data_IF_002967992606
#
_entry.id   IF_002967992606
#
_cell.length_a   1.000
_cell.length_b   1.000
_cell.length_c   1.000
_cell.angle_alpha   90.00
_cell.angle_beta   90.00
_cell.angle_gamma   90.00
#
_symmetry.space_group_name_H-M   'P 1'
#
loop_
_entity.id
_entity.type
_entity.pdbx_description
1 polymer ?
#
# COMPACT_ATOMS: atom_id res chain seq x y z
N UNK A 1 -2.26 25.90 -5.14
CA UNK A 1 -2.52 24.33 -5.81
C UNK A 1 -3.29 23.71 -5.01
N UNK A 2 -4.76 23.29 -5.74
CA UNK A 2 -5.73 23.00 -5.03
C UNK A 2 -5.80 21.59 -5.44
N UNK A 3 -5.63 20.47 -4.10
CA UNK A 3 -5.79 18.96 -4.23
C UNK A 3 -7.39 19.01 -4.72
N UNK A 4 -7.44 18.29 -5.73
CA UNK A 4 -8.84 17.93 -6.38
C UNK A 4 -9.19 16.75 -5.78
N UNK A 5 -10.03 16.81 -4.24
CA UNK A 5 -11.15 15.95 -3.69
C UNK A 5 -11.25 14.46 -4.24
N UNK A 6 -10.71 13.68 -4.14
CA UNK A 6 -10.72 12.49 -4.66
C UNK A 6 -12.05 11.74 -4.06
N UNK A 7 -13.13 11.82 -4.67
CA UNK A 7 -14.15 10.98 -4.08
C UNK A 7 -14.39 9.41 -3.72
N UNK A 8 -13.79 9.14 -2.38
CA UNK A 8 -14.12 7.60 -2.30
C UNK A 8 -14.85 6.48 -3.44
N UNK A 9 -14.46 5.51 -4.37
CA UNK A 9 -15.30 4.80 -5.35
C UNK A 9 -14.35 3.06 -5.31
N UNK A 10 -15.48 2.27 -5.45
CA UNK A 10 -15.36 0.44 -5.80
C UNK A 10 -15.35 0.66 -7.03
N UNK A 11 -13.92 -0.21 -7.53
CA UNK A 11 -13.47 -0.88 -8.93
C UNK A 11 -13.97 -2.00 -8.67
N UNK A 12 -14.31 -3.02 -10.23
CA UNK A 12 -14.40 -3.92 -10.41
C UNK A 12 -12.89 -4.02 -10.74
N UNK A 13 -12.25 -5.25 -10.52
CA UNK A 13 -10.86 -5.53 -11.09
C UNK A 13 -10.84 -6.81 -11.13
N UNK A 14 -9.92 -7.27 -12.30
CA UNK A 14 -9.12 -8.71 -12.56
C UNK A 14 -7.81 -8.46 -11.94
N UNK A 15 -7.06 -9.06 -10.90
CA UNK A 15 -6.02 -9.41 -10.68
C UNK A 15 -5.56 -10.62 -11.47
N UNK A 16 -4.18 -10.72 -12.45
CA UNK A 16 -3.40 -11.59 -12.77
C UNK A 16 -2.47 -12.07 -11.79
N UNK A 17 -2.24 -13.23 -11.27
CA UNK A 17 -1.09 -13.58 -10.30
C UNK A 17 -0.43 -14.98 -11.44
N UNK A 18 0.74 -14.18 -11.88
CA UNK A 18 1.73 -15.29 -12.25
C UNK A 18 2.87 -15.28 -11.63
N UNK A 19 3.13 -16.80 -11.38
CA UNK A 19 3.86 -17.45 -10.22
C UNK A 19 5.59 -17.84 -11.11
N UNK A 20 6.24 -17.79 -11.25
CA UNK A 20 7.43 -18.15 -12.02
C UNK A 20 8.28 -19.24 -11.59
N UNK A 21 8.77 -20.38 -11.75
CA UNK A 21 8.75 -21.45 -11.62
C UNK A 21 8.94 -22.39 -12.42
N UNK A 22 9.82 -23.44 -12.40
CA UNK A 22 9.90 -24.54 -13.51
C UNK A 22 9.06 -24.90 -14.35
N UNK A 23 7.61 -25.07 -13.91
CA UNK A 23 6.25 -24.56 -14.50
C UNK A 23 5.79 -23.45 -14.25
N UNK A 24 5.37 -22.65 -15.30
CA UNK A 24 4.54 -20.87 -14.70
C UNK A 24 3.61 -21.36 -14.46
N UNK A 25 2.84 -20.76 -13.61
CA UNK A 25 1.52 -20.99 -13.11
C UNK A 25 0.68 -19.68 -12.63
N UNK A 26 -0.32 -19.40 -13.71
CA UNK A 26 -1.05 -18.14 -13.29
C UNK A 26 -2.46 -18.38 -13.17
N UNK A 27 -3.04 -17.64 -12.48
CA UNK A 27 -4.06 -17.48 -11.38
C UNK A 27 -4.76 -16.38 -11.67
N UNK A 28 -6.01 -15.99 -12.36
CA UNK A 28 -7.11 -14.81 -12.02
C UNK A 28 -7.54 -14.71 -11.18
N UNK A 29 -8.20 -13.57 -10.39
CA UNK A 29 -8.70 -13.40 -9.29
C UNK A 29 -9.86 -11.98 -9.49
N UNK A 30 -11.32 -12.48 -9.49
CA UNK A 30 -11.54 -10.90 -9.56
C UNK A 30 -11.77 -10.38 -7.93
N UNK A 31 -11.89 -8.91 -8.00
CA UNK A 31 -11.79 -8.64 -6.54
C UNK A 31 -12.12 -7.13 -6.85
N UNK A 32 -12.89 -6.97 -5.77
CA UNK A 32 -12.90 -4.81 -5.59
C UNK A 32 -11.90 -4.27 -5.34
N UNK A 33 -11.35 -3.69 -5.52
CA UNK A 33 -10.44 -2.72 -4.93
C UNK A 33 -11.11 -0.92 -4.82
N UNK A 34 -10.76 -0.63 -3.70
CA UNK A 34 -10.72 0.66 -3.05
C UNK A 34 -10.28 2.09 -3.46
N UNK A 35 -10.62 2.80 -3.96
CA UNK A 35 -9.73 4.40 -3.89
C UNK A 35 -10.55 5.07 -3.03
N UNK A 36 -9.09 5.34 -2.11
CA UNK A 36 -9.23 6.79 -0.83
C UNK A 36 -8.41 7.22 -0.77
N UNK A 37 -9.00 8.63 -0.54
CA UNK A 37 -7.82 9.42 0.16
C UNK A 37 -7.12 8.26 1.67
N UNK A 38 -5.74 8.46 1.95
CA UNK A 38 -4.84 8.26 3.35
C UNK A 38 -5.10 8.91 3.97
N UNK A 39 -5.09 10.05 3.72
CA UNK A 39 -5.21 12.01 4.80
C UNK A 39 -6.82 12.04 5.25
N UNK A 40 -7.67 11.45 4.25
CA UNK A 40 -8.96 11.29 4.29
C UNK A 40 -9.40 10.45 4.34
N UNK A 41 -9.63 9.37 5.15
CA UNK A 41 -10.40 8.18 5.21
C UNK A 41 -11.57 8.24 5.26
N UNK A 42 -12.54 7.50 4.57
CA UNK A 42 -13.92 7.80 4.83
C UNK A 42 -14.79 6.68 5.52
N UNK A 43 -15.75 7.63 6.70
CA UNK A 43 -15.99 7.04 7.77
C UNK A 43 -17.23 6.06 7.13
N UNK A 44 -16.87 5.00 7.83
CA UNK A 44 -17.58 3.98 7.87
C UNK A 44 -18.73 3.80 9.02
N UNK A 45 -20.44 3.32 8.55
CA UNK A 45 -21.07 2.59 9.60
C UNK A 45 -20.32 1.72 10.49
N UNK A 46 -20.56 1.77 11.87
CA UNK A 46 -19.79 1.17 12.80
C UNK A 46 -19.89 -0.70 12.91
N UNK A 47 -20.79 -1.30 12.33
CA UNK A 47 -21.06 -2.25 11.59
C UNK A 47 -20.10 -2.71 10.48
N UNK A 48 -19.92 -2.08 9.80
CA UNK A 48 -18.90 -1.92 8.57
C UNK A 48 -17.18 -1.94 8.84
N UNK A 49 -16.92 -0.95 9.88
CA UNK A 49 -15.73 -0.60 10.20
C UNK A 49 -14.77 -1.70 10.38
N UNK A 50 -14.75 -3.29 10.96
CA UNK A 50 -14.07 -4.14 11.31
C UNK A 50 -13.94 -4.63 9.65
N UNK A 51 -13.97 -4.48 8.58
CA UNK A 51 -14.13 -4.99 7.75
C UNK A 51 -13.45 -4.26 6.70
N UNK A 52 -13.42 -2.54 6.29
CA UNK A 52 -12.89 -1.99 5.82
C UNK A 52 -12.26 -0.85 6.48
N UNK A 53 -10.80 -1.06 7.35
CA UNK A 53 -10.26 -0.11 7.75
C UNK A 53 -8.78 -0.45 6.99
N UNK A 54 -8.02 0.58 7.21
CA UNK A 54 -6.81 1.05 6.50
C UNK A 54 -6.20 0.82 7.83
N UNK A 55 -5.02 0.45 8.27
CA UNK A 55 -4.12 0.60 9.42
C UNK A 55 -2.63 0.66 8.95
N UNK A 56 -2.08 1.22 9.22
CA UNK A 56 -0.56 1.86 8.36
C UNK A 56 0.53 0.68 8.96
N UNK A 57 0.22 0.15 9.86
CA UNK A 57 0.90 -1.16 10.36
C UNK A 57 0.79 -2.71 9.75
N UNK A 58 -0.20 -2.97 8.58
CA UNK A 58 -0.13 -3.71 8.14
C UNK A 58 0.22 -3.50 6.61
N UNK A 59 0.86 -2.22 6.45
CA UNK A 59 1.20 -2.18 5.17
C UNK A 59 2.70 -1.47 5.32
N UNK A 60 3.26 -0.95 6.22
CA UNK A 60 4.86 -0.97 6.15
C UNK A 60 5.59 -2.27 6.27
N UNK A 61 6.03 -3.06 6.19
CA UNK A 61 7.06 -3.68 6.39
C UNK A 61 7.92 -3.38 8.09
N UNK A 62 7.95 -3.61 9.17
CA UNK A 62 9.03 -3.31 9.85
C UNK A 62 10.49 -3.16 8.98
N UNK A 63 11.06 -1.88 8.99
CA UNK A 63 12.09 -1.72 8.52
C UNK A 63 12.90 -1.51 10.32
N UNK A 64 14.01 -2.62 9.63
CA UNK A 64 14.92 -2.73 11.07
C UNK A 64 15.73 -1.04 11.27
N UNK A 65 15.66 0.07 10.40
CA UNK A 65 15.76 1.32 10.15
C UNK A 65 15.06 1.84 10.02
N UNK A 66 14.27 2.45 11.62
CA UNK A 66 13.75 3.74 11.59
C UNK A 66 14.69 4.46 12.70
N UNK A 67 16.25 4.57 11.89
CA UNK A 67 17.00 5.37 12.91
C UNK A 67 16.17 6.95 13.13
N UNK A 68 16.71 7.06 14.33
CA UNK A 68 16.12 8.65 14.52
C UNK A 68 16.95 10.05 14.04
N UNK A 69 16.79 9.75 12.39
CA UNK A 69 17.43 10.74 11.78
C UNK A 69 16.57 11.73 11.95
N UNK A 70 17.35 13.16 12.85
CA UNK A 70 16.50 14.45 12.66
C UNK A 70 17.19 15.01 10.60
N UNK A 71 15.60 14.93 10.20
CA UNK A 71 16.08 15.35 8.47
C UNK A 71 16.91 16.62 8.80
N UNK A 72 17.93 16.78 8.46
CA UNK A 72 18.73 18.37 8.37
C UNK A 72 19.07 18.17 6.53
N UNK A 73 18.17 19.35 6.40
CA UNK A 73 18.50 19.86 4.80
C UNK A 73 19.79 20.01 4.35
N UNK A 74 20.01 19.16 3.55
CA UNK A 74 22.18 19.87 2.99
C UNK A 74 22.70 18.33 2.56
N UNK A 75 22.84 17.07 3.91
CA UNK A 75 22.98 15.87 3.43
C UNK A 75 22.76 15.13 2.44
N UNK A 76 23.76 14.84 1.63
CA UNK A 76 23.49 13.44 0.89
C UNK A 76 23.11 12.33 1.63
N UNK A 77 22.15 11.90 0.74
CA UNK A 77 21.31 10.67 1.90
C UNK A 77 21.66 9.49 0.75
N UNK A 78 22.27 8.47 1.68
CA UNK A 78 22.96 7.55 1.18
C UNK A 78 21.95 6.33 1.28
N UNK A 79 21.72 6.14 0.12
CA UNK A 79 20.56 5.00 -0.30
C UNK A 79 21.28 3.64 -0.22
N UNK A 80 21.11 2.80 0.89
CA UNK A 80 21.51 1.75 0.72
C UNK A 80 20.62 0.58 -0.13
N UNK A 81 21.12 0.28 -0.58
CA UNK A 81 20.35 -0.72 -1.69
C UNK A 81 20.16 -1.91 -0.85
N UNK A 82 18.77 -2.42 -0.24
CA UNK A 82 18.51 -4.13 -0.27
C UNK A 82 18.02 -4.55 -1.45
N UNK A 83 18.60 -5.51 -1.31
CA UNK A 83 18.50 -6.66 -1.37
C UNK A 83 17.54 -7.75 -1.07
N UNK A 84 16.60 -7.92 -2.11
CA UNK A 84 15.11 -8.77 -1.57
C UNK A 84 16.23 -10.10 -3.06
N UNK A 85 17.07 -10.79 -1.68
CA UNK A 85 17.14 -12.67 -2.54
C UNK A 85 15.92 -13.19 -2.45
N UNK A 86 15.65 -13.89 -3.88
CA UNK A 86 14.53 -14.81 -3.85
C UNK A 86 14.78 -16.29 -3.14
#
# INVERSE_FOLDING_TARGET
>A
MDVAMTAPALYESVVTHTRHGDIPRTFRHRLYTWLVDLDELPELPPWLRPFARFDARDHLAPTASQSGETWTPGLPHRVSRMSAGC
#
